data_IF_067234953397
#
_entry.id   IF_067234953397
#
_cell.length_a   1.000
_cell.length_b   1.000
_cell.length_c   1.000
_cell.angle_alpha   90.00
_cell.angle_beta   90.00
_cell.angle_gamma   90.00
#
_symmetry.space_group_name_H-M   'P 1'
#
loop_
_entity.id
_entity.type
_entity.pdbx_description
1 polymer ?
#
# COMPACT_ATOMS: atom_id res chain seq x y z
N UNK A 1 -9.81 -2.98 -13.87
CA UNK A 1 -10.21 -3.77 -13.13
C UNK A 1 -11.01 -2.95 -12.20
N UNK A 2 -10.63 -1.89 -11.91
CA UNK A 2 -11.33 -1.15 -10.72
C UNK A 2 -12.35 -0.19 -11.46
N UNK A 3 -12.84 -0.29 -12.70
CA UNK A 3 -14.17 0.03 -13.32
C UNK A 3 -14.81 -0.89 -12.90
N UNK A 4 -14.72 -1.92 -13.64
CA UNK A 4 -15.59 -3.11 -13.62
C UNK A 4 -16.00 -3.35 -11.87
N UNK A 5 -15.29 -3.08 -10.67
CA UNK A 5 -15.45 -3.14 -9.54
C UNK A 5 -16.34 -2.13 -9.06
N UNK A 6 -16.13 -0.88 -9.54
CA UNK A 6 -16.58 0.56 -8.95
C UNK A 6 -18.42 0.12 -9.64
N UNK A 7 -18.40 -0.23 -11.35
CA UNK A 7 -19.79 -0.82 -11.35
C UNK A 7 -20.53 -1.67 -11.32
N UNK A 8 -19.71 -2.69 -9.91
CA UNK A 8 -20.97 -3.41 -9.29
C UNK A 8 -21.39 -2.89 -7.90
N UNK A 9 -20.83 -1.31 -7.78
CA UNK A 9 -20.70 -1.07 -6.33
C UNK A 9 -19.95 -1.07 -5.25
N UNK A 10 -18.85 -2.13 -5.86
CA UNK A 10 -17.87 -2.34 -4.55
C UNK A 10 -16.84 -1.30 -4.49
N UNK A 11 -16.09 -0.98 -3.21
CA UNK A 11 -15.53 -0.07 -2.90
C UNK A 11 -14.86 -0.92 -3.25
N UNK A 12 -13.05 0.57 -3.95
CA UNK A 12 -11.90 -0.05 -4.38
C UNK A 12 -10.73 0.72 -3.74
N UNK A 13 -9.93 0.34 -3.75
CA UNK A 13 -8.69 0.82 -3.10
C UNK A 13 -7.27 0.64 -3.48
N UNK A 14 -6.28 1.87 -4.20
CA UNK A 14 -4.92 1.27 -4.33
C UNK A 14 -4.00 2.25 -3.89
N UNK A 15 -3.12 1.40 -3.29
CA UNK A 15 -1.62 1.37 -2.31
C UNK A 15 -0.66 1.65 -3.42
N UNK A 16 0.10 2.65 -3.71
CA UNK A 16 0.80 3.10 -4.58
C UNK A 16 0.78 2.42 -6.29
N UNK A 17 0.55 1.24 -6.34
CA UNK A 17 0.18 0.72 -7.67
C UNK A 17 -0.84 0.24 -7.64
N UNK A 18 -1.70 0.22 -8.96
CA UNK A 18 -1.54 1.07 -10.02
C UNK A 18 -1.60 2.65 -10.48
N UNK A 19 -0.74 2.93 -11.15
CA UNK A 19 -0.74 4.50 -11.34
C UNK A 19 -1.78 5.01 -11.16
N UNK A 20 -3.09 5.61 -10.32
CA UNK A 20 -4.24 5.47 -10.79
C UNK A 20 -4.73 6.99 -9.77
N UNK A 21 -3.39 7.66 -9.77
CA UNK A 21 -4.21 9.34 -9.50
C UNK A 21 -5.01 10.23 -10.46
N UNK A 22 -6.00 10.41 -9.32
CA UNK A 22 -7.17 11.46 -10.32
C UNK A 22 -8.30 9.97 -10.64
N UNK A 23 -7.98 8.69 -10.80
CA UNK A 23 -8.49 7.88 -11.18
C UNK A 23 -10.00 7.33 -10.54
N UNK A 24 -11.38 8.32 -10.98
CA UNK A 24 -12.60 8.38 -9.97
C UNK A 24 -13.21 6.51 -9.84
N UNK A 25 -12.61 5.72 -10.17
CA UNK A 25 -13.04 4.15 -10.02
C UNK A 25 -11.80 3.71 -8.80
N UNK A 26 -11.03 4.43 -8.04
CA UNK A 26 -10.43 4.12 -6.93
C UNK A 26 -10.63 5.05 -6.05
N UNK A 27 -11.65 4.70 -5.03
CA UNK A 27 -11.80 5.08 -3.74
C UNK A 27 -10.92 5.47 -2.74
N UNK A 28 -9.96 4.96 -2.32
CA UNK A 28 -9.13 5.17 -1.21
C UNK A 28 -7.83 4.88 -2.18
N UNK A 29 -7.16 6.05 -1.82
CA UNK A 29 -5.73 5.82 -2.56
C UNK A 29 -4.84 6.71 -2.03
N UNK A 30 -3.79 5.89 -2.31
CA UNK A 30 -2.54 6.01 -2.01
C UNK A 30 -1.69 6.49 -3.52
N UNK A 31 -1.72 7.29 -4.60
CA UNK A 31 -1.10 7.23 -5.55
C UNK A 31 -0.08 7.26 -5.44
N UNK A 32 0.66 6.18 -6.50
CA UNK A 32 2.67 6.50 -7.00
C UNK A 32 2.30 7.84 -8.00
N UNK A 33 2.87 8.73 -7.30
CA UNK A 33 3.39 10.10 -7.86
C UNK A 33 4.68 9.85 -7.34
N UNK A 34 5.46 10.56 -8.28
CA UNK A 34 6.99 10.95 -7.76
C UNK A 34 7.44 12.63 -8.04
N UNK A 35 7.83 12.93 -6.87
CA UNK A 35 8.73 14.43 -7.00
C UNK A 35 10.18 14.24 -8.18
N UNK A 36 10.32 15.35 -8.80
CA UNK A 36 11.93 15.59 -9.52
C UNK A 36 12.69 14.42 -8.86
N UNK A 37 12.93 14.61 -7.70
CA UNK A 37 14.15 13.62 -7.19
C UNK A 37 13.69 12.21 -6.85
N UNK A 38 12.50 11.77 -7.31
CA UNK A 38 12.07 10.56 -7.69
C UNK A 38 11.38 10.15 -6.42
N UNK A 39 11.58 11.03 -5.45
CA UNK A 39 10.68 10.58 -3.89
C UNK A 39 9.27 10.31 -4.12
N UNK A 40 8.81 9.62 -3.58
CA UNK A 40 7.04 9.56 -3.42
C UNK A 40 6.26 11.17 -2.91
N UNK A 41 5.44 11.67 -3.88
CA UNK A 41 4.73 12.82 -3.75
C UNK A 41 3.96 12.51 -2.77
N UNK A 42 3.95 12.81 -1.12
CA UNK A 42 2.28 13.11 -0.44
C UNK A 42 1.66 14.02 -0.58
N UNK A 43 2.11 15.11 -1.30
CA UNK A 43 1.04 15.89 -1.84
C UNK A 43 0.36 15.36 -2.58
N UNK A 44 0.56 14.52 -3.56
CA UNK A 44 -0.43 13.37 -4.40
C UNK A 44 -1.57 12.98 -3.69
N UNK A 45 -1.28 12.38 -2.30
CA UNK A 45 -2.69 11.63 -1.47
C UNK A 45 -3.46 12.72 -1.50
N UNK A 46 -4.71 12.61 -1.25
CA UNK A 46 -5.90 13.27 -0.78
C UNK A 46 -5.77 13.77 0.79
N UNK A 47 -6.14 15.10 0.75
CA UNK A 47 -5.78 15.51 2.84
C UNK A 47 -6.88 14.80 3.63
N UNK A 48 -7.78 14.41 2.82
CA UNK A 48 -8.46 13.83 3.55
C UNK A 48 -8.05 12.05 4.16
N UNK A 49 -7.57 11.35 2.97
CA UNK A 49 -6.75 10.17 3.21
C UNK A 49 -6.07 10.13 3.97
N UNK A 50 -4.75 11.15 3.91
CA UNK A 50 -4.06 10.97 5.18
C UNK A 50 -4.35 11.81 6.35
N UNK A 51 -5.37 12.48 6.81
CA UNK A 51 -6.10 12.83 8.08
C UNK A 51 -6.66 11.74 8.55
N UNK A 52 -7.28 10.74 7.50
CA UNK A 52 -8.08 9.52 8.06
C UNK A 52 -6.91 8.56 8.90
N UNK A 53 -5.59 8.06 7.74
CA UNK A 53 -4.34 7.26 8.50
C UNK A 53 -3.90 7.81 9.62
N UNK A 54 -3.75 8.85 9.72
CA UNK A 54 -3.07 9.69 10.87
C UNK A 54 -3.66 9.37 12.04
N UNK A 55 -5.20 9.70 12.15
CA UNK A 55 -6.26 9.42 13.36
C UNK A 55 -6.16 8.23 13.46
N UNK A 56 -5.77 7.40 12.70
CA UNK A 56 -5.91 5.48 13.16
C UNK A 56 -4.32 5.33 13.35
N UNK A 57 -3.54 6.05 13.81
CA UNK A 57 -1.93 5.83 14.00
C UNK A 57 -1.25 5.13 13.20
N UNK A 58 -1.35 5.12 11.48
CA UNK A 58 -0.54 4.83 10.76
C UNK A 58 0.47 5.61 9.95
N UNK A 59 1.12 5.34 10.43
CA UNK A 59 2.69 6.30 10.70
C UNK A 59 2.92 6.59 9.04
N UNK A 60 2.02 6.44 8.27
CA UNK A 60 1.97 7.06 6.65
C UNK A 60 3.22 8.11 6.40
N UNK A 61 3.28 9.20 7.22
CA UNK A 61 4.25 10.08 6.45
C UNK A 61 5.74 9.62 6.54
N UNK A 62 5.95 8.36 7.34
CA UNK A 62 6.99 7.73 7.27
C UNK A 62 7.08 6.56 6.06
N UNK A 63 5.96 6.02 5.77
CA UNK A 63 6.00 5.61 4.10
C UNK A 63 6.81 6.27 2.82
N UNK A 64 6.55 7.78 3.07
CA UNK A 64 6.94 8.44 2.09
C UNK A 64 8.41 9.34 2.38
N UNK A 65 8.82 9.48 3.75
CA UNK A 65 10.47 9.75 4.24
C UNK A 65 11.25 8.85 4.00
N UNK A 66 10.52 7.39 4.50
CA UNK A 66 11.93 6.45 3.88
C UNK A 66 11.66 5.70 2.50
N UNK A 67 10.40 6.10 1.35
CA UNK A 67 10.45 5.90 0.00
C UNK A 67 11.94 6.22 -0.76
N UNK A 68 12.43 5.08 -1.38
CA UNK A 68 13.90 5.31 -2.21
C UNK A 68 14.90 5.01 -1.15
N UNK A 69 14.94 4.25 -0.07
CA UNK A 69 16.03 4.46 1.16
C UNK A 69 16.36 3.12 1.28
N UNK A 70 17.43 2.51 2.10
CA UNK A 70 17.74 1.84 2.64
C UNK A 70 16.25 1.09 3.74
N UNK A 71 15.32 1.78 4.01
CA UNK A 71 14.63 1.40 4.57
C UNK A 71 12.85 0.98 4.67
N UNK A 72 13.21 0.49 2.79
CA UNK A 72 12.42 0.20 1.83
C UNK A 72 11.59 -0.77 2.62
N UNK A 73 11.94 -1.71 3.62
CA UNK A 73 11.26 -2.86 3.80
C UNK A 73 10.20 -2.41 5.01
N UNK A 74 10.75 -1.30 5.41
CA UNK A 74 9.62 -0.70 6.89
C UNK A 74 8.84 0.03 6.07
N UNK A 75 9.04 0.43 5.25
CA UNK A 75 8.37 1.54 4.19
C UNK A 75 7.12 0.68 4.07
N UNK A 76 7.73 -0.27 3.07
CA UNK A 76 6.28 -1.67 2.66
C UNK A 76 5.52 -1.60 3.69
N UNK A 77 6.23 -2.43 5.09
CA UNK A 77 5.15 -2.83 6.43
C UNK A 77 4.31 -1.67 6.36
N UNK A 78 4.79 -0.50 6.38
CA UNK A 78 3.31 1.01 6.63
C UNK A 78 2.67 1.05 5.57
N UNK A 79 2.74 0.35 4.30
CA UNK A 79 1.88 -0.07 3.13
C UNK A 79 0.90 -0.58 3.50
N UNK A 80 1.31 -1.59 3.84
CA UNK A 80 0.79 -3.12 4.49
C UNK A 80 -0.64 -2.81 5.41
N UNK A 81 0.03 -1.86 6.22
CA UNK A 81 -0.65 -1.21 7.54
C UNK A 81 -1.79 -0.40 6.60
N UNK A 82 -1.66 0.72 6.39
CA UNK A 82 -2.92 1.07 5.98
C UNK A 82 -3.17 0.80 4.67
N UNK A 83 -2.79 -0.13 4.19
CA UNK A 83 -3.81 -1.02 3.40
C UNK A 83 -4.89 -1.87 4.06
N UNK A 84 -4.47 -2.29 5.37
CA UNK A 84 -5.07 -3.35 6.42
C UNK A 84 -6.09 -2.67 6.97
N UNK A 85 -5.73 -1.47 7.29
CA UNK A 85 -6.82 -0.09 7.91
C UNK A 85 -7.77 0.05 6.98
N UNK A 86 -7.90 0.22 5.81
CA UNK A 86 -8.79 0.37 4.62
C UNK A 86 -9.80 -0.69 4.54
N UNK A 87 -9.09 -2.09 4.00
CA UNK A 87 -9.38 -3.25 4.34
C UNK A 87 -10.59 -3.33 5.84
N UNK A 88 -10.31 -2.81 6.89
CA UNK A 88 -11.41 -3.10 7.96
C UNK A 88 -12.13 -1.79 7.56
N UNK A 89 -11.63 -0.68 7.23
CA UNK A 89 -12.68 -0.05 7.48
C UNK A 89 -13.79 0.53 5.97
N UNK A 90 -13.39 -0.23 4.88
CA UNK A 90 -13.86 0.34 3.83
C UNK A 90 -14.03 -1.08 3.06
N UNK A 91 -13.97 -2.16 3.36
CA UNK A 91 -14.10 -3.47 2.84
C UNK A 91 -14.08 -3.33 1.22
N UNK A 92 -13.19 -3.11 0.41
CA UNK A 92 -13.16 -2.85 -0.75
C UNK A 92 -12.91 -4.31 -1.44
N UNK A 93 -13.81 -4.49 -2.64
CA UNK A 93 -13.98 -5.52 -3.12
C UNK A 93 -13.14 -5.59 -4.41
N UNK A 94 -12.26 -4.73 -4.98
CA UNK A 94 -10.77 -4.71 -5.26
C UNK A 94 -9.69 -3.73 -4.43
N UNK A 95 -8.85 -4.28 -4.10
CA UNK A 95 -7.54 -3.37 -3.64
C UNK A 95 -6.06 -4.15 -4.52
N UNK A 96 -5.26 -2.65 -4.63
CA UNK A 96 -4.08 -3.04 -5.28
C UNK A 96 -3.21 -2.30 -4.19
N UNK A 97 -1.91 -3.01 -4.72
CA UNK A 97 -1.18 -3.05 -3.16
C UNK A 97 0.36 -2.79 -4.09
N UNK A 98 1.87 -2.00 -4.07
CA UNK A 98 2.87 -2.40 -4.40
C UNK A 98 3.51 -2.66 -3.28
N UNK A 99 4.20 -3.83 -3.03
CA UNK A 99 5.68 -4.31 -1.77
C UNK A 99 6.75 -3.63 -2.93
N UNK A 100 7.21 -3.15 -2.49
CA UNK A 100 8.33 -2.21 -3.67
C UNK A 100 10.07 -3.04 -2.87
N UNK A 101 10.14 -3.11 -1.48
CA UNK A 101 11.62 -4.00 -1.22
C UNK A 101 12.06 -5.12 -1.99
N UNK A 102 11.30 -5.73 -2.25
CA UNK A 102 11.64 -7.24 -3.47
C UNK A 102 11.77 -6.63 -4.99
N UNK A 103 11.44 -5.88 -5.39
CA UNK A 103 11.76 -5.05 -7.01
C UNK A 103 13.00 -4.47 -6.64
N UNK A 104 13.24 -3.85 -5.62
CA UNK A 104 14.40 -3.08 -5.77
C UNK A 104 15.96 -3.79 -5.24
N UNK A 105 15.86 -4.72 -4.48
CA UNK A 105 16.24 -5.87 -4.04
C UNK A 105 17.32 -6.57 -5.54
N UNK A 106 15.97 -7.09 -5.86
CA UNK A 106 16.36 -8.08 -7.41
C UNK A 106 16.81 -7.34 -8.38
N UNK A 107 16.52 -6.26 -8.96
CA UNK A 107 17.08 -5.40 -9.19
C UNK A 107 18.62 -4.57 -9.13
N UNK A 108 18.93 -4.77 -7.70
CA UNK A 108 20.10 -4.23 -7.37
C UNK A 108 21.03 -5.67 -7.14
N UNK A 109 20.75 -6.69 -6.84
CA UNK A 109 21.68 -7.91 -7.02
C UNK A 109 21.57 -9.16 -7.26
N UNK A 110 20.27 -9.34 -8.14
CA UNK A 110 19.44 -10.60 -8.62
C UNK A 110 19.13 -11.27 -7.46
N UNK A 111 18.00 -12.34 -8.15
CA UNK A 111 17.15 -12.74 -7.23
C UNK A 111 17.63 -13.97 -6.17
N UNK A 112 18.70 -14.25 -6.36
CA UNK A 112 19.54 -15.24 -5.58
C UNK A 112 19.91 -14.30 -4.20
N UNK A 113 19.90 -13.48 -4.39
CA UNK A 113 21.14 -12.95 -3.42
C UNK A 113 20.21 -12.71 -1.92
N UNK A 114 21.23 -12.84 -0.82
CA UNK A 114 20.54 -12.85 0.34
C UNK A 114 19.50 -11.11 0.84
N UNK A 115 19.96 -10.43 0.12
CA UNK A 115 19.47 -9.33 0.26
C UNK A 115 17.89 -9.30 -0.20
N UNK A 116 17.87 -9.68 -1.45
CA UNK A 116 16.46 -10.31 -2.37
C UNK A 116 15.73 -11.40 -1.48
N UNK A 117 16.55 -12.40 -0.82
CA UNK A 117 15.69 -13.07 0.38
C UNK A 117 14.58 -12.29 1.56
N UNK A 118 15.72 -11.74 1.88
CA UNK A 118 15.17 -10.92 3.17
C UNK A 118 14.46 -10.30 2.36
N UNK A 119 14.05 -9.33 1.60
CA UNK A 119 13.39 -8.95 0.68
C UNK A 119 11.94 -9.50 0.83
N UNK A 120 11.86 -10.54 0.43
CA UNK A 120 10.92 -11.70 -0.32
C UNK A 120 10.36 -12.06 1.15
N UNK A 121 10.92 -12.12 2.37
CA UNK A 121 10.82 -12.36 3.77
C UNK A 121 9.88 -11.19 4.12
N UNK A 122 10.31 -9.76 3.81
CA UNK A 122 9.18 -8.52 4.47
C UNK A 122 8.20 -8.51 3.49
N UNK A 123 8.30 -8.81 2.51
CA UNK A 123 6.86 -9.31 1.51
C UNK A 123 6.17 -9.74 1.99
N UNK A 124 6.32 -11.33 2.56
CA UNK A 124 5.31 -12.15 2.91
C UNK A 124 5.26 -12.16 4.35
N UNK A 125 5.75 -11.15 5.37
CA UNK A 125 5.37 -10.81 6.32
C UNK A 125 4.17 -9.70 6.40
N UNK A 126 4.18 -8.44 4.97
CA UNK A 126 3.31 -7.88 5.00
C UNK A 126 1.99 -8.45 3.89
N UNK A 127 2.02 -9.54 3.57
CA UNK A 127 0.80 -10.26 3.03
C UNK A 127 0.29 -10.56 4.07
N UNK A 128 1.01 -10.66 5.24
CA UNK A 128 0.75 -12.07 6.61
C UNK A 128 -0.33 -10.95 7.49
N UNK A 129 0.39 -9.44 7.15
CA UNK A 129 -0.88 -8.36 7.64
C UNK A 129 -1.82 -8.44 7.32
N UNK A 130 -1.73 -8.23 5.69
CA UNK A 130 -2.83 -7.80 4.73
C UNK A 130 -4.44 -9.17 4.94
N UNK A 131 -3.92 -10.43 5.19
CA UNK A 131 -4.38 -11.59 5.40
C UNK A 131 -5.40 -11.56 6.56
N UNK A 132 -4.56 -10.96 8.26
CA UNK A 132 -4.96 -10.89 9.34
C UNK A 132 -6.49 -9.78 8.88
N UNK A 133 -5.67 -8.25 8.68
CA UNK A 133 -6.65 -7.18 8.13
C UNK A 133 -8.07 -8.36 7.66
N UNK A 134 -7.95 -8.82 6.67
CA UNK A 134 -9.27 -9.40 5.47
C UNK A 134 -9.97 -10.60 6.66
N UNK A 135 -9.25 -11.25 7.51
CA UNK A 135 -10.06 -12.25 8.53
C UNK A 135 -10.38 -11.24 9.63
N UNK A 136 -10.04 -10.53 9.79
CA UNK A 136 -10.56 -9.41 10.98
C UNK A 136 -11.75 -8.52 10.55
N UNK A 137 -11.92 -8.19 9.09
CA UNK A 137 -13.02 -7.83 8.63
C UNK A 137 -13.92 -8.31 8.68
N UNK A 138 -13.75 -9.98 8.47
CA UNK A 138 -14.90 -10.95 8.02
C UNK A 138 -15.18 -11.52 9.44
N UNK A 139 -14.57 -11.18 10.61
CA UNK A 139 -14.82 -11.96 11.75
C UNK A 139 -15.64 -11.15 12.18
N UNK A 140 -16.26 -9.51 12.18
CA UNK A 140 -17.16 -8.47 12.19
C UNK A 140 -18.23 -8.76 12.26
N UNK A 141 -18.99 -10.04 11.52
CA UNK A 141 -20.29 -10.41 11.26
C UNK A 141 -20.56 -11.68 11.94
N UNK A 142 -20.09 -11.72 13.36
CA UNK A 142 -20.56 -12.12 14.66
C UNK A 142 -21.72 -11.81 15.58
#
# INVERSE_FOLDING_TARGET
LFDAAKKKGLPTASFFWPETKDDPSVDFNIPEVFTDDHKGEINAVSPAVLSELRKAEVPIDLYFRWYGSERMPAADMILAEAAGYAIKTRKPGLLAIHILATDEAQHAHGPHHYLAQAALTNADACVGKLMEAVEEANSNFK
#
